data_IF_256607060866
#
_entry.id   IF_256607060866
#
_cell.length_a   1.000
_cell.length_b   1.000
_cell.length_c   1.000
_cell.angle_alpha   90.00
_cell.angle_beta   90.00
_cell.angle_gamma   90.00
#
_symmetry.space_group_name_H-M   'P 1'
#
loop_
_entity.id
_entity.type
_entity.pdbx_description
1 polymer ?
#
# COMPACT_ATOMS: atom_id res chain seq x y z
N UNK A 1 -43.70 -26.02 -21.70
CA UNK A 1 -43.98 -24.78 -21.43
C UNK A 1 -43.60 -24.63 -20.32
N UNK A 2 -42.63 -23.82 -19.22
CA UNK A 2 -42.77 -24.03 -18.00
C UNK A 2 -41.00 -23.43 -17.58
N UNK A 3 -39.82 -22.65 -18.56
CA UNK A 3 -38.88 -22.25 -18.26
C UNK A 3 -39.03 -20.68 -17.62
N UNK A 4 -40.06 -20.30 -17.68
CA UNK A 4 -40.31 -18.76 -17.29
C UNK A 4 -40.54 -18.48 -16.00
N UNK A 5 -41.07 -19.47 -15.03
CA UNK A 5 -41.23 -19.09 -14.07
C UNK A 5 -39.78 -19.40 -12.42
N UNK A 6 -39.16 -20.07 -13.28
CA UNK A 6 -37.96 -20.74 -12.86
C UNK A 6 -36.75 -19.32 -12.80
N UNK A 7 -36.67 -18.94 -13.35
CA UNK A 7 -36.47 -17.77 -13.53
C UNK A 7 -36.57 -16.55 -12.43
N UNK A 8 -38.00 -16.43 -12.63
CA UNK A 8 -38.64 -15.24 -11.58
C UNK A 8 -38.02 -15.32 -10.13
N UNK A 9 -38.26 -16.84 -9.81
CA UNK A 9 -37.66 -17.24 -8.44
C UNK A 9 -36.33 -17.08 -8.08
N UNK A 10 -35.17 -17.30 -9.02
CA UNK A 10 -33.95 -17.21 -8.54
C UNK A 10 -33.49 -15.80 -8.58
N UNK A 11 -34.27 -14.86 -9.85
CA UNK A 11 -33.95 -13.34 -9.20
C UNK A 11 -34.72 -13.12 -7.87
N UNK A 12 -35.62 -13.42 -7.01
CA UNK A 12 -36.40 -13.07 -5.60
C UNK A 12 -35.00 -13.58 -4.95
N UNK A 13 -34.84 -14.93 -5.01
CA UNK A 13 -34.21 -15.72 -3.87
C UNK A 13 -32.54 -14.66 -3.92
N UNK A 14 -31.82 -14.67 -5.03
CA UNK A 14 -30.54 -13.56 -5.08
C UNK A 14 -30.96 -11.67 -4.37
N UNK A 15 -32.29 -11.05 -4.60
CA UNK A 15 -33.22 -10.29 -4.35
C UNK A 15 -32.95 -9.92 -2.59
N UNK A 16 -33.65 -11.16 -1.92
CA UNK A 16 -33.98 -11.33 -0.23
C UNK A 16 -32.10 -11.74 -0.26
N UNK A 17 -31.48 -12.51 -0.70
CA UNK A 17 -30.25 -12.99 -0.12
C UNK A 17 -29.07 -11.51 -0.25
N UNK A 18 -29.69 -10.87 -1.17
CA UNK A 18 -28.79 -9.26 -0.84
C UNK A 18 -29.34 -7.84 -0.14
N UNK A 19 -30.39 -8.69 1.12
CA UNK A 19 -30.38 -8.10 1.80
C UNK A 19 -29.85 -8.41 3.32
N UNK A 20 -29.36 -9.56 3.18
CA UNK A 20 -28.67 -10.02 4.51
C UNK A 20 -27.91 -9.55 4.45
N UNK A 21 -27.48 -8.98 5.76
CA UNK A 21 -26.19 -7.73 6.01
C UNK A 21 -24.79 -9.32 6.13
N UNK A 22 -25.07 -10.54 6.49
CA UNK A 22 -24.06 -11.69 6.68
C UNK A 22 -23.53 -11.40 5.29
N UNK A 23 -23.78 -11.93 4.43
CA UNK A 23 -23.43 -12.11 2.47
C UNK A 23 -23.30 -10.96 2.50
N UNK A 24 -23.27 -9.37 2.57
CA UNK A 24 -22.39 -8.43 2.34
C UNK A 24 -20.77 -8.09 3.13
N UNK A 25 -21.53 -9.04 4.19
CA UNK A 25 -19.68 -8.99 5.14
C UNK A 25 -19.35 -10.01 4.57
N UNK A 26 -19.62 -11.58 4.39
CA UNK A 26 -18.42 -12.33 3.59
C UNK A 26 -18.26 -12.17 2.00
N UNK A 27 -18.53 -11.17 1.41
CA UNK A 27 -18.42 -11.21 0.20
C UNK A 27 -17.34 -9.56 0.33
N UNK A 28 -17.06 -8.57 1.35
CA UNK A 28 -16.48 -8.12 1.73
C UNK A 28 -14.71 -8.65 2.33
N UNK A 29 -15.55 -9.74 2.88
CA UNK A 29 -13.82 -10.24 3.28
C UNK A 29 -13.74 -10.72 1.79
N UNK A 30 -14.24 -11.74 1.40
CA UNK A 30 -13.25 -12.20 -0.14
C UNK A 30 -12.94 -10.94 -0.79
N UNK A 31 -13.60 -9.94 -1.10
CA UNK A 31 -13.52 -8.93 -1.92
C UNK A 31 -11.87 -8.65 -1.49
N UNK A 32 -11.67 -8.16 0.01
CA UNK A 32 -10.39 -7.43 0.33
C UNK A 32 -9.35 -8.57 0.71
N UNK A 33 -9.58 -9.82 0.95
CA UNK A 33 -8.63 -10.55 0.42
C UNK A 33 -8.05 -10.82 -0.86
N UNK A 34 -9.35 -10.63 -2.00
CA UNK A 34 -8.71 -10.80 -3.73
C UNK A 34 -7.72 -9.36 -3.90
N UNK A 35 -8.40 -8.40 -3.25
CA UNK A 35 -7.68 -6.98 -3.77
C UNK A 35 -6.55 -6.88 -2.68
N UNK A 36 -5.89 -7.31 -1.72
CA UNK A 36 -5.15 -7.53 -0.49
C UNK A 36 -5.34 -6.72 0.58
N UNK A 37 -6.14 -6.16 0.65
CA UNK A 37 -7.00 -5.26 1.47
C UNK A 37 -6.91 -5.67 2.94
N UNK A 38 -5.79 -5.47 4.27
CA UNK A 38 -5.91 -5.99 5.16
C UNK A 38 -7.24 -5.82 6.29
N UNK A 39 -7.53 -6.83 7.23
CA UNK A 39 -9.02 -6.55 7.68
C UNK A 39 -9.14 -5.51 9.08
N UNK A 40 -8.19 -4.92 9.17
CA UNK A 40 -8.08 -3.77 10.50
C UNK A 40 -7.96 -2.26 9.35
N UNK A 41 -8.16 -2.51 7.77
CA UNK A 41 -8.51 -1.16 6.93
C UNK A 41 -10.00 -0.53 7.23
N UNK A 42 -10.53 -1.89 7.16
CA UNK A 42 -12.15 -1.14 7.58
C UNK A 42 -12.73 -1.75 8.96
N UNK A 43 -13.82 -0.75 9.53
CA UNK A 43 -14.27 -1.51 10.86
C UNK A 43 -15.99 -2.38 10.25
N UNK A 44 -15.30 -3.77 9.86
CA UNK A 44 -16.08 -4.37 8.89
C UNK A 44 -17.45 -4.47 9.99
N UNK A 45 -18.00 -4.98 11.27
CA UNK A 45 -18.41 -5.02 11.76
C UNK A 45 -19.55 -4.28 12.84
N UNK A 46 -18.98 -2.84 12.30
CA UNK A 46 -19.20 -1.75 12.80
C UNK A 46 -20.12 -1.36 11.73
N UNK A 47 -19.63 -1.68 10.10
CA UNK A 47 -20.61 -1.21 9.35
C UNK A 47 -22.01 -1.74 8.86
N UNK A 48 -22.61 -0.64 8.68
CA UNK A 48 -24.41 -0.98 8.01
C UNK A 48 -24.06 -1.75 6.81
N UNK A 49 -25.09 -2.81 6.29
CA UNK A 49 -25.27 -3.63 5.18
C UNK A 49 -24.99 -2.64 4.03
N UNK A 50 -25.37 -1.10 3.84
CA UNK A 50 -24.93 -0.10 2.48
C UNK A 50 -23.82 0.01 2.15
N UNK A 51 -23.37 0.26 3.08
CA UNK A 51 -21.68 0.15 3.44
C UNK A 51 -20.80 -0.62 2.95
N UNK A 52 -21.34 -1.86 3.53
CA UNK A 52 -20.68 -3.30 3.23
C UNK A 52 -20.73 -3.36 1.44
N UNK A 53 -21.87 -3.40 1.16
CA UNK A 53 -22.23 -3.78 -0.51
C UNK A 53 -21.76 -2.60 -1.24
N UNK A 54 -21.21 -1.39 -0.59
CA UNK A 54 -20.90 -0.22 -1.54
C UNK A 54 -19.06 -0.37 -1.33
N UNK A 55 -18.91 -1.25 -0.72
CA UNK A 55 -17.24 -1.76 -0.53
C UNK A 55 -16.92 -2.72 -1.63
N UNK A 56 -18.02 -4.08 -1.19
CA UNK A 56 -17.89 -4.70 -2.36
C UNK A 56 -17.55 -5.14 -3.57
N UNK A 57 -18.88 -4.03 -4.06
CA UNK A 57 -18.88 -3.70 -5.07
C UNK A 57 -18.26 -2.55 -5.70
N UNK A 58 -17.72 -2.03 -5.22
CA UNK A 58 -16.41 -0.86 -5.63
C UNK A 58 -15.61 -0.95 -6.77
N UNK A 59 -14.66 -2.08 -6.80
CA UNK A 59 -13.79 -2.38 -7.59
C UNK A 59 -14.54 -2.91 -8.95
N UNK A 60 -15.22 -3.52 -9.02
CA UNK A 60 -16.51 -4.40 -10.34
C UNK A 60 -17.10 -3.03 -10.94
N UNK A 61 -18.21 -2.10 -9.93
CA UNK A 61 -18.53 -0.69 -10.27
C UNK A 61 -17.31 0.22 -10.88
N UNK A 62 -16.05 0.44 -10.63
CA UNK A 62 -14.99 1.14 -11.15
C UNK A 62 -14.77 0.77 -12.47
N UNK A 63 -14.41 -0.67 -12.27
CA UNK A 63 -14.10 -1.37 -13.43
C UNK A 63 -15.16 -1.56 -14.61
N UNK A 64 -16.11 -1.33 -14.41
CA UNK A 64 -17.60 -1.26 -15.23
C UNK A 64 -17.68 0.11 -16.11
N UNK A 65 -17.22 1.15 -14.65
CA UNK A 65 -17.25 2.73 -14.85
C UNK A 65 -16.64 2.81 -16.35
N UNK A 66 -14.53 2.37 -16.05
CA UNK A 66 -13.59 2.80 -16.53
C UNK A 66 -14.07 1.98 -18.13
N UNK A 67 -14.95 0.80 -18.11
CA UNK A 67 -15.09 0.18 -19.96
C UNK A 67 -15.72 0.88 -20.41
N UNK A 68 -17.13 1.61 -20.05
CA UNK A 68 -17.58 2.39 -20.38
C UNK A 68 -17.63 3.97 -20.87
N UNK A 69 -16.22 4.20 -20.42
CA UNK A 69 -15.46 5.25 -20.82
C UNK A 69 -14.61 5.25 -21.31
N UNK A 70 -14.04 4.14 -22.11
CA UNK A 70 -12.65 4.18 -23.17
C UNK A 70 -12.05 5.23 -23.42
N UNK A 71 -13.33 6.22 -24.42
CA UNK A 71 -12.89 7.30 -25.06
C UNK A 71 -13.27 8.83 -24.39
N UNK A 72 -13.54 8.83 -23.33
CA UNK A 72 -13.91 10.08 -22.65
C UNK A 72 -13.53 10.14 -21.77
N UNK A 73 -13.26 11.50 -21.23
CA UNK A 73 -12.33 11.49 -19.78
C UNK A 73 -13.16 10.88 -18.16
N UNK A 74 -12.83 10.48 -17.67
CA UNK A 74 -13.66 10.62 -16.43
C UNK A 74 -13.22 11.81 -15.68
N UNK A 75 -13.92 12.22 -15.19
CA UNK A 75 -13.99 13.89 -14.07
C UNK A 75 -14.18 12.92 -12.70
N UNK A 76 -13.79 13.68 -12.00
CA UNK A 76 -13.73 13.18 -10.81
C UNK A 76 -15.21 13.84 -9.99
N UNK A 77 -15.79 12.34 -9.36
CA UNK A 77 -17.02 12.98 -8.42
C UNK A 77 -17.28 13.63 -7.68
N UNK A 78 -16.21 13.58 -6.96
CA UNK A 78 -15.12 14.93 -5.65
C UNK A 78 -14.00 14.93 -5.55
N UNK A 79 -13.67 16.33 -5.54
CA UNK A 79 -12.27 16.05 -5.00
C UNK A 79 -12.16 16.51 -3.26
N UNK A 80 -11.50 16.35 -2.50
CA UNK A 80 -11.15 17.01 -1.57
C UNK A 80 -9.64 17.55 -1.46
N UNK A 81 -9.28 18.33 -0.57
CA UNK A 81 -7.80 19.09 -0.48
C UNK A 81 -7.53 18.72 1.12
N UNK A 82 -5.95 17.86 1.56
CA UNK A 82 -5.79 17.85 2.62
C UNK A 82 -4.96 18.95 2.87
N UNK A 83 -4.76 19.26 3.98
CA UNK A 83 -4.55 20.73 4.42
C UNK A 83 -3.44 20.49 5.42
N UNK A 84 -2.42 20.74 5.44
CA UNK A 84 -1.25 20.67 6.96
C UNK A 84 -0.13 19.15 6.78
N UNK A 85 -0.16 18.91 5.43
CA UNK A 85 1.20 17.79 5.57
C UNK A 85 2.23 18.28 5.66
N UNK A 86 2.59 19.82 4.84
CA UNK A 86 3.69 20.57 4.95
C UNK A 86 3.87 20.86 6.99
N UNK A 87 2.33 21.28 7.51
CA UNK A 87 2.97 21.75 8.61
C UNK A 87 3.54 21.48 9.66
N UNK A 88 2.91 19.75 9.49
CA UNK A 88 3.07 18.73 10.21
C UNK A 88 5.19 18.13 9.80
N UNK A 89 5.18 18.29 9.05
CA UNK A 89 6.64 17.99 8.63
C UNK A 89 7.52 19.27 9.55
N UNK A 90 7.09 20.47 9.03
CA UNK A 90 7.50 21.71 9.72
C UNK A 90 7.95 21.50 11.25
N UNK A 91 6.80 21.58 11.87
CA UNK A 91 6.78 21.02 13.70
C UNK A 91 7.62 20.22 13.44
N UNK A 92 7.95 19.34 13.11
CA UNK A 92 8.86 18.36 13.55
C UNK A 92 10.34 18.04 13.29
N UNK A 93 10.32 19.68 12.71
CA UNK A 93 12.08 20.73 12.62
C UNK A 93 12.38 20.20 11.47
N UNK A 94 11.66 19.31 10.10
CA UNK A 94 11.35 19.41 8.57
C UNK A 94 11.84 20.77 8.10
N UNK A 95 12.36 21.35 7.18
CA UNK A 95 12.45 21.85 6.57
C UNK A 95 12.00 21.61 5.31
N UNK A 96 10.98 21.42 4.89
CA UNK A 96 10.47 20.89 3.73
C UNK A 96 10.75 22.07 1.96
N UNK A 97 11.60 21.50 1.23
CA UNK A 97 12.16 22.42 0.06
C UNK A 97 10.85 22.51 -0.79
N UNK A 98 10.59 23.70 -1.45
CA UNK A 98 9.17 23.38 -2.23
C UNK A 98 9.34 22.70 -3.40
N UNK A 99 10.76 22.51 -3.79
CA UNK A 99 11.27 21.37 -4.79
C UNK A 99 11.12 19.99 -4.74
N UNK A 100 10.90 19.59 -3.26
CA UNK A 100 10.78 18.55 -2.70
C UNK A 100 9.73 17.59 -2.95
N UNK A 101 9.98 16.23 -3.79
CA UNK A 101 9.28 15.41 -4.35
C UNK A 101 8.01 14.95 -3.04
N UNK A 102 7.05 14.69 -3.34
CA UNK A 102 6.16 14.11 -2.45
C UNK A 102 5.65 12.70 -3.84
N UNK A 103 5.83 12.02 -2.72
CA UNK A 103 5.31 10.55 -3.00
C UNK A 103 4.35 10.23 -2.73
N UNK A 104 2.65 10.58 -3.05
CA UNK A 104 2.03 9.93 -2.97
C UNK A 104 1.57 8.16 -2.52
N UNK A 105 1.07 7.64 -1.57
CA UNK A 105 0.63 6.01 -1.81
C UNK A 105 -0.44 5.98 -1.62
N UNK A 106 -1.74 5.48 -2.45
CA UNK A 106 -2.60 4.91 -1.46
C UNK A 106 -2.86 3.78 -0.90
N UNK A 107 -3.16 3.19 0.04
CA UNK A 107 -2.53 1.80 0.52
C UNK A 107 -4.08 1.00 -0.03
N UNK A 108 -4.16 -0.47 -0.16
CA UNK A 108 -5.16 -1.16 -0.71
C UNK A 108 -6.32 -0.62 -0.15
N UNK A 109 -7.41 -0.57 -0.57
CA UNK A 109 -8.80 -0.45 0.04
C UNK A 109 -8.92 0.82 -0.57
N UNK A 110 -8.06 1.96 -0.12
CA UNK A 110 -8.00 3.27 -0.86
C UNK A 110 -8.77 4.17 0.23
N UNK A 111 -8.61 3.83 1.37
CA UNK A 111 -9.13 4.43 3.29
C UNK A 111 -7.91 5.25 3.37
N UNK A 112 -6.69 4.90 3.51
CA UNK A 112 -5.73 5.38 3.82
C UNK A 112 -4.81 5.76 3.02
N UNK A 113 -3.96 6.77 3.12
CA UNK A 113 -3.04 7.52 2.23
C UNK A 113 -1.46 8.06 2.86
N UNK A 114 -0.99 7.45 2.57
CA UNK A 114 0.62 7.21 2.81
C UNK A 114 1.22 8.72 1.90
N UNK A 115 1.93 9.10 2.72
CA UNK A 115 3.01 10.42 2.22
C UNK A 115 4.02 9.90 2.52
N UNK A 116 5.08 10.31 1.42
CA UNK A 116 6.67 10.72 2.25
C UNK A 116 7.39 12.18 1.56
N UNK A 117 7.94 12.40 2.63
CA UNK A 117 8.05 13.72 1.92
C UNK A 117 9.97 13.79 2.40
N UNK A 118 10.89 13.87 1.48
CA UNK A 118 12.08 14.47 2.05
C UNK A 118 12.57 16.26 2.10
N UNK A 119 12.93 15.82 3.53
CA UNK A 119 13.59 17.11 3.75
C UNK A 119 15.02 17.56 4.25
N UNK A 120 15.61 18.72 4.70
CA UNK A 120 16.59 18.49 5.76
C UNK A 120 16.24 19.36 7.14
N UNK A 121 16.62 18.59 8.05
CA UNK A 121 16.81 19.31 9.72
C UNK A 121 17.38 20.67 9.23
N UNK A 122 17.03 21.15 10.34
CA UNK A 122 17.83 22.71 10.41
C UNK A 122 18.55 22.32 11.57
N UNK A 123 20.16 22.17 11.62
CA UNK A 123 21.24 21.93 12.15
C UNK A 123 22.18 22.28 11.66
N UNK A 124 22.99 21.92 12.41
CA UNK A 124 24.83 21.94 12.28
C UNK A 124 25.34 21.01 11.91
N UNK A 125 24.98 20.14 10.64
CA UNK A 125 25.32 18.76 9.66
C UNK A 125 23.72 18.42 8.95
N UNK A 126 22.99 19.37 7.93
CA UNK A 126 21.88 19.28 7.47
C UNK A 126 22.55 17.85 6.61
N UNK A 127 21.81 16.96 7.35
CA UNK A 127 21.48 15.49 7.11
C UNK A 127 20.41 15.61 6.22
N UNK A 128 20.00 14.85 4.98
CA UNK A 128 19.18 14.34 4.66
C UNK A 128 17.51 13.40 4.65
N UNK A 129 16.90 13.86 5.34
CA UNK A 129 15.73 12.99 6.46
C UNK A 129 14.12 13.04 5.31
N UNK A 130 13.62 11.98 6.14
CA UNK A 130 12.42 11.70 5.32
C UNK A 130 11.65 11.53 6.49
N UNK A 131 9.85 12.74 6.69
CA UNK A 131 8.90 12.37 6.67
C UNK A 131 8.05 11.40 6.65
N UNK A 132 7.24 10.49 7.21
CA UNK A 132 6.69 9.78 6.73
C UNK A 132 5.19 10.36 7.90
N UNK A 133 3.95 10.39 6.75
CA UNK A 133 2.40 10.35 7.42
C UNK A 133 2.21 9.70 6.52
N UNK A 134 0.84 8.81 7.73
CA UNK A 134 -0.64 8.12 7.44
C UNK A 134 -1.66 9.10 7.81
N UNK A 135 -2.62 9.14 7.21
CA UNK A 135 -3.71 9.96 6.42
C UNK A 135 -4.66 8.77 6.39
N UNK A 136 -5.74 8.78 7.54
CA UNK A 136 -6.99 8.30 7.18
C UNK A 136 -7.73 9.22 6.45
N UNK A 137 -8.28 9.15 5.49
CA UNK A 137 -9.04 9.40 4.47
C UNK A 137 -10.91 9.40 4.64
N UNK A 138 -11.19 8.71 5.45
CA UNK A 138 -12.14 8.18 6.09
C UNK A 138 -12.99 7.28 5.16
N UNK A 139 -14.25 6.84 5.19
CA UNK A 139 -14.83 5.56 4.66
C UNK A 139 -15.41 6.36 3.26
N UNK A 140 -15.38 5.30 2.57
CA UNK A 140 -15.75 5.50 0.42
C UNK A 140 -17.46 5.75 1.03
N UNK A 141 -17.63 7.30 0.44
CA UNK A 141 -19.30 7.92 0.68
C UNK A 141 -18.93 8.82 1.75
N UNK A 142 -18.49 8.58 2.60
CA UNK A 142 -18.53 9.58 3.80
C UNK A 142 -18.39 10.93 3.73
N UNK A 143 -18.82 11.88 4.25
CA UNK A 143 -18.11 12.85 4.35
C UNK A 143 -17.14 13.62 5.53
N UNK A 144 -16.19 12.42 6.07
CA UNK A 144 -15.29 12.52 6.82
C UNK A 144 -14.24 13.17 6.41
N UNK A 145 -13.80 14.10 7.59
CA UNK A 145 -12.55 15.00 6.83
C UNK A 145 -11.74 14.01 7.23
N UNK A 146 -10.53 14.12 6.33
CA UNK A 146 -9.35 13.70 6.28
C UNK A 146 -8.50 13.70 7.67
N UNK A 147 -7.50 12.67 8.83
CA UNK A 147 -7.14 12.96 9.72
C UNK A 147 -5.44 12.42 9.56
N UNK A 148 -4.69 13.07 10.24
CA UNK A 148 -3.58 12.29 10.38
C UNK A 148 -3.79 11.34 11.55
N UNK A 149 -3.33 10.40 10.99
CA UNK A 149 -2.97 9.27 12.35
C UNK A 149 -1.68 8.99 13.03
N UNK A 150 -0.80 9.27 12.22
CA UNK A 150 0.73 8.94 12.44
C UNK A 150 1.43 9.53 11.64
N UNK A 151 2.24 10.38 12.11
CA UNK A 151 4.03 10.78 11.29
C UNK A 151 5.01 10.87 12.31
N UNK A 152 6.16 10.71 11.24
CA UNK A 152 7.42 10.29 11.94
C UNK A 152 8.54 10.52 11.07
N UNK A 153 9.87 11.01 11.39
CA UNK A 153 10.66 11.18 11.02
C UNK A 153 11.80 9.80 10.49
N UNK A 154 12.13 9.76 9.64
CA UNK A 154 13.01 8.88 9.30
C UNK A 154 14.41 9.42 9.07
N UNK A 155 15.64 8.76 10.07
CA UNK A 155 16.89 9.22 10.16
C UNK A 155 17.96 9.11 8.99
N UNK A 156 17.90 8.29 8.23
CA UNK A 156 18.52 7.96 6.95
C UNK A 156 18.28 8.64 5.70
N UNK A 157 19.08 8.63 4.57
CA UNK A 157 19.14 9.20 3.23
C UNK A 157 18.14 7.92 2.27
N UNK A 158 17.24 8.36 1.58
CA UNK A 158 16.13 7.39 1.35
C UNK A 158 16.34 7.45 -0.30
N UNK A 159 16.67 6.55 -1.10
CA UNK A 159 17.20 6.21 -2.21
C UNK A 159 15.73 5.91 -3.02
N UNK A 160 14.86 4.72 -2.48
CA UNK A 160 13.97 4.23 -3.15
C UNK A 160 13.06 3.95 -2.02
N UNK A 161 11.33 3.43 -1.98
CA UNK A 161 10.82 2.87 -1.32
C UNK A 161 9.71 2.54 -1.53
N UNK A 162 8.94 1.42 -0.48
CA UNK A 162 7.79 1.05 -1.00
C UNK A 162 6.85 0.40 0.05
N UNK A 163 5.50 0.85 0.26
CA UNK A 163 4.61 0.03 1.26
C UNK A 163 3.98 -1.04 0.47
N UNK A 164 3.87 -1.98 1.41
CA UNK A 164 3.45 -3.57 1.16
C UNK A 164 2.56 -3.99 2.30
N UNK A 165 1.04 -4.64 1.86
CA UNK A 165 0.47 -5.52 2.87
C UNK A 165 1.01 -6.58 3.32
N UNK A 166 0.88 -6.66 4.49
CA UNK A 166 1.18 -8.38 5.39
C UNK A 166 0.10 -8.97 5.69
N UNK A 167 -0.64 -9.58 4.86
CA UNK A 167 -2.34 -10.56 4.99
C UNK A 167 -1.52 -11.47 6.16
N UNK A 168 -0.59 -11.69 6.96
CA UNK A 168 -0.25 -12.78 7.79
C UNK A 168 -0.30 -12.26 9.05
N UNK A 169 0.37 -11.33 9.37
CA UNK A 169 -0.17 -9.93 10.65
C UNK A 169 -0.73 -8.78 10.14
N UNK A 170 -1.45 -8.75 9.59
CA UNK A 170 -2.45 -7.50 9.30
C UNK A 170 -1.49 -6.14 9.62
N UNK A 171 -0.51 -6.02 8.93
CA UNK A 171 0.31 -4.72 9.24
C UNK A 171 0.83 -4.51 7.57
N UNK A 172 1.43 -3.04 7.31
CA UNK A 172 1.80 -2.80 6.52
C UNK A 172 3.15 -2.67 6.84
N UNK A 173 4.04 -3.49 5.65
CA UNK A 173 5.57 -3.31 5.85
C UNK A 173 5.69 -1.90 4.94
N UNK A 174 6.53 -0.78 5.59
CA UNK A 174 7.28 0.14 4.64
C UNK A 174 8.64 -0.22 4.42
N UNK A 175 9.14 -0.62 3.44
CA UNK A 175 10.72 -0.89 2.96
C UNK A 175 11.15 0.33 2.20
N UNK A 176 11.97 0.47 2.86
CA UNK A 176 13.51 1.79 2.06
C UNK A 176 14.74 1.43 2.15
N UNK A 177 15.34 1.87 0.93
CA UNK A 177 16.36 1.43 0.59
C UNK A 177 16.91 2.87 1.02
N UNK A 178 18.27 2.80 2.26
CA UNK A 178 19.40 3.85 2.24
C UNK A 178 21.12 3.47 1.92
N UNK A 179 21.64 3.99 2.05
CA UNK A 179 23.41 3.88 2.12
C UNK A 179 23.84 2.53 2.52
N UNK A 180 22.93 2.07 3.84
CA UNK A 180 23.30 1.41 4.40
C UNK A 180 22.85 -0.32 3.91
N UNK A 181 21.93 -0.25 3.19
CA UNK A 181 20.94 -1.34 2.90
C UNK A 181 19.88 -1.32 2.50
N UNK A 182 18.64 -1.88 3.43
CA UNK A 182 17.19 -1.87 3.12
C UNK A 182 16.78 -1.99 4.47
N UNK A 183 15.90 -0.93 5.25
CA UNK A 183 15.09 -1.23 6.43
C UNK A 183 13.84 -1.20 6.17
N UNK A 184 12.96 -2.13 6.88
CA UNK A 184 11.94 -2.82 7.21
C UNK A 184 11.08 -2.29 8.06
N UNK A 185 9.95 -1.34 8.26
CA UNK A 185 9.27 -0.88 8.99
C UNK A 185 7.45 -1.54 9.41
N UNK A 186 7.52 -2.14 10.30
CA UNK A 186 6.16 -2.96 10.17
C UNK A 186 5.14 -1.13 10.72
N UNK A 187 3.97 -1.35 10.09
CA UNK A 187 3.02 -0.48 10.85
C UNK A 187 1.07 -1.07 10.64
N UNK A 188 0.88 -0.58 11.62
CA UNK A 188 -0.88 -0.79 11.80
C UNK A 188 -1.77 0.35 11.44
N UNK A 189 -2.58 0.10 10.69
CA UNK A 189 -3.45 1.25 10.74
C UNK A 189 -4.52 2.00 11.73
N UNK A 190 -4.79 1.18 12.59
CA UNK A 190 -5.66 0.92 13.52
C UNK A 190 -4.97 1.52 15.04
N UNK A 191 -3.63 1.55 15.22
CA UNK A 191 -3.58 2.58 15.94
C UNK A 191 -2.37 3.17 15.86
N UNK A 192 -2.01 4.18 16.69
CA UNK A 192 -1.16 5.20 16.86
C UNK A 192 0.39 4.38 16.55
N UNK A 193 1.04 4.58 15.83
CA UNK A 193 2.17 4.29 15.45
C UNK A 193 3.58 4.81 14.97
N UNK A 194 4.76 4.83 15.69
CA UNK A 194 6.35 5.50 15.61
C UNK A 194 7.05 4.56 14.90
N UNK A 195 7.71 5.34 13.59
CA UNK A 195 8.79 4.64 12.93
C UNK A 195 10.23 5.30 13.51
N UNK A 196 10.16 4.53 14.53
CA UNK A 196 11.09 5.14 15.90
C UNK A 196 12.54 3.88 15.35
N UNK A 197 12.14 2.97 14.84
CA UNK A 197 13.44 1.45 14.21
C UNK A 197 12.79 0.76 13.70
N UNK A 198 14.01 0.25 12.25
CA UNK A 198 13.41 -0.57 11.49
C UNK A 198 12.77 -2.00 12.56
N UNK A 199 11.86 -2.59 12.54
CA UNK A 199 11.74 -4.18 12.62
C UNK A 199 12.65 -4.96 11.73
N UNK A 200 13.35 -4.90 11.02
CA UNK A 200 14.20 -5.75 10.30
C UNK A 200 15.26 -4.25 9.26
N UNK A 201 16.53 -5.17 9.44
CA UNK A 201 17.87 -4.34 8.69
C UNK A 201 18.42 -5.52 7.71
N UNK A 202 18.36 -5.38 6.24
CA UNK A 202 18.92 -6.18 5.34
C UNK A 202 20.11 -5.10 4.83
N UNK A 203 21.35 -5.66 5.18
CA UNK A 203 22.57 -5.52 4.77
C UNK A 203 22.75 -6.11 3.67
N UNK A 204 22.71 -5.94 2.45
CA UNK A 204 23.06 -6.61 1.11
C UNK A 204 24.74 -6.99 0.84
N UNK A 205 25.39 -7.52 0.88
CA UNK A 205 26.94 -7.80 -0.02
C UNK A 205 26.89 -6.65 -0.86
N UNK A 206 26.99 -5.70 -1.28
CA UNK A 206 26.96 -4.58 -2.38
C UNK A 206 26.00 -3.75 -2.46
N UNK A 207 26.86 -2.92 -3.11
CA UNK A 207 25.36 -1.29 -3.54
C UNK A 207 24.56 -2.38 -4.42
N UNK A 208 22.80 -2.09 -3.83
CA UNK A 208 21.37 -2.06 -4.46
C UNK A 208 21.44 -1.28 -6.21
N UNK A 209 21.77 -2.28 -6.97
CA UNK A 209 21.51 -1.87 -7.95
C UNK A 209 20.01 -1.52 -8.87
N UNK A 210 19.25 -2.64 -8.12
CA UNK A 210 17.69 -2.92 -7.96
C UNK A 210 17.08 -3.63 -7.17
N UNK A 211 15.67 -3.32 -6.82
CA UNK A 211 15.18 -4.70 -6.68
C UNK A 211 13.19 -3.84 -6.40
N UNK A 212 12.89 -5.36 -6.63
CA UNK A 212 11.41 -5.43 -6.97
C UNK A 212 10.79 -6.06 -5.48
N UNK A 213 9.25 -6.26 -5.56
CA UNK A 213 8.37 -6.68 -4.85
C UNK A 213 7.01 -7.38 -5.27
N UNK A 214 7.08 -8.36 -4.78
CA UNK A 214 5.75 -9.15 -5.36
C UNK A 214 4.96 -9.71 -3.92
N UNK A 215 3.76 -9.88 -3.37
CA UNK A 215 3.30 -10.26 -2.51
C UNK A 215 4.10 -10.34 -1.12
N UNK A 216 4.62 -11.24 -0.31
CA UNK A 216 5.61 -11.84 0.73
C UNK A 216 6.57 -11.74 0.46
N UNK A 217 7.10 -11.13 -1.06
CA UNK A 217 8.78 -11.19 -0.78
C UNK A 217 8.93 -9.62 -1.77
N UNK A 218 10.36 -9.78 -1.35
CA UNK A 218 11.31 -8.75 -1.70
C UNK A 218 12.50 -9.60 -2.55
N UNK A 219 12.79 -8.75 -3.52
CA UNK A 219 14.02 -9.01 -4.18
C UNK A 219 15.17 -8.16 -5.09
N UNK A 220 16.28 -8.15 -4.43
CA UNK A 220 16.91 -6.92 -4.91
C UNK A 220 18.75 -7.62 -5.74
N UNK A 221 18.68 -6.89 -5.98
CA UNK A 221 20.23 -7.05 -7.59
C UNK A 221 21.27 -6.06 -6.91
N UNK A 222 22.38 -6.59 -6.56
CA UNK A 222 23.59 -5.85 -6.18
C UNK A 222 24.85 -5.65 -7.34
N UNK A 223 25.93 -4.83 -6.81
CA UNK A 223 26.91 -4.28 -7.86
C UNK A 223 27.49 -5.33 -7.80
N UNK A 224 27.53 -6.80 -7.06
CA UNK A 224 28.11 -8.07 -6.71
C UNK A 224 27.89 -9.19 -7.57
N UNK A 225 26.81 -8.86 -8.53
CA UNK A 225 26.07 -9.30 -9.48
C UNK A 225 25.25 -10.51 -8.32
N UNK A 226 25.04 -10.45 -7.31
CA UNK A 226 23.78 -10.97 -6.47
C UNK A 226 22.68 -10.46 -6.60
N UNK A 227 21.69 -11.84 -6.95
CA UNK A 227 20.45 -11.73 -6.72
C UNK A 227 19.87 -11.94 -5.32
N UNK A 228 18.79 -11.52 -4.61
CA UNK A 228 18.89 -12.10 -3.07
C UNK A 228 17.37 -11.62 -3.01
N UNK A 229 16.82 -12.92 -2.53
CA UNK A 229 15.36 -12.63 -2.46
C UNK A 229 15.15 -13.12 -1.32
N UNK A 230 13.97 -12.03 -0.22
CA UNK A 230 14.03 -12.33 1.34
C UNK A 230 12.24 -12.52 1.24
N UNK A 231 11.85 -13.65 1.72
CA UNK A 231 10.13 -13.84 1.90
C UNK A 231 10.39 -14.09 3.82
N UNK A 232 9.31 -12.66 3.38
CA UNK A 232 8.63 -12.15 5.18
C UNK A 232 7.91 -13.48 5.99
N UNK A 233 7.40 -14.40 5.27
CA UNK A 233 6.55 -15.20 5.60
C UNK A 233 7.63 -16.61 5.74
N UNK A 234 8.45 -16.86 5.41
CA UNK A 234 9.85 -17.69 5.79
C UNK A 234 10.33 -17.26 6.71
N UNK A 235 10.78 -15.85 6.90
CA UNK A 235 11.72 -15.21 7.52
C UNK A 235 13.24 -15.26 6.88
N UNK A 236 13.39 -15.58 5.87
CA UNK A 236 14.77 -15.80 5.36
C UNK A 236 14.86 -15.60 3.70
N UNK A 237 16.32 -15.09 3.72
CA UNK A 237 17.17 -14.83 2.60
C UNK A 237 17.50 -15.97 1.60
N UNK A 238 16.83 -16.27 0.40
CA UNK A 238 17.54 -16.86 -0.55
C UNK A 238 18.56 -16.16 -1.59
N UNK A 239 19.72 -15.99 -1.90
CA UNK A 239 20.51 -15.46 -2.59
C UNK A 239 21.32 -16.31 -3.90
N UNK A 240 21.82 -15.70 -4.98
CA UNK A 240 22.09 -16.53 -6.37
C UNK A 240 23.65 -15.88 -6.38
N UNK A 241 24.58 -15.91 -7.11
CA UNK A 241 25.37 -15.33 -7.66
C UNK A 241 25.33 -15.54 -9.07
N UNK A 242 24.84 -14.15 -9.85
CA UNK A 242 24.61 -14.17 -11.33
C UNK A 242 25.88 -14.44 -12.32
N UNK A 243 25.96 -14.60 -13.39
CA UNK A 243 27.24 -14.30 -14.72
C UNK A 243 26.96 -12.83 -14.83
N UNK A 244 27.95 -11.91 -14.16
CA UNK A 244 28.19 -10.76 -14.51
C UNK A 244 27.90 -9.62 -16.18
N UNK A 245 27.71 -11.35 -17.00
CA UNK A 245 27.08 -10.62 -18.44
C UNK A 245 25.52 -10.55 -18.15
N UNK A 246 24.79 -11.03 -17.71
CA UNK A 246 23.84 -10.91 -17.39
C UNK A 246 23.50 -9.27 -17.88
N UNK A 247 22.13 -8.94 -18.54
CA UNK A 247 21.86 -7.20 -19.01
C UNK A 247 21.22 -7.52 -17.66
N UNK A 248 21.02 -6.46 -17.00
CA UNK A 248 20.38 -5.85 -15.77
C UNK A 248 18.57 -5.91 -16.26
N UNK A 249 17.84 -6.02 -17.45
CA UNK A 249 16.98 -6.36 -18.08
C UNK A 249 16.24 -7.88 -17.65
N UNK A 250 17.68 -8.60 -17.97
CA UNK A 250 17.34 -10.36 -17.65
C UNK A 250 17.03 -10.77 -16.54
N UNK A 251 18.09 -9.87 -15.67
CA UNK A 251 17.70 -9.71 -14.37
C UNK A 251 16.69 -9.65 -13.97
N UNK A 252 15.84 -8.52 -14.43
CA UNK A 252 14.97 -8.14 -13.39
C UNK A 252 13.66 -8.78 -14.03
N UNK A 253 14.13 -9.19 -15.06
CA UNK A 253 12.68 -10.56 -15.93
C UNK A 253 12.82 -11.49 -15.02
N UNK A 254 14.19 -12.60 -14.10
CA UNK A 254 14.31 -13.78 -13.51
C UNK A 254 13.67 -13.04 -12.26
N UNK A 255 14.12 -11.59 -11.29
CA UNK A 255 13.52 -11.55 -10.86
C UNK A 255 11.69 -11.88 -10.35
N UNK A 256 11.03 -11.21 -11.54
CA UNK A 256 10.10 -11.18 -11.72
C UNK A 256 9.62 -12.91 -12.13
N UNK A 257 10.25 -13.55 -12.57
CA UNK A 257 9.83 -15.19 -12.63
C UNK A 257 9.74 -15.72 -11.25
N UNK A 258 10.82 -15.41 -10.65
CA UNK A 258 10.95 -16.30 -9.17
C UNK A 258 10.02 -15.41 -8.24
N UNK A 259 9.28 -14.42 -8.57
CA UNK A 259 8.50 -13.72 -7.47
C UNK A 259 6.91 -14.42 -7.65
N UNK A 260 6.59 -14.92 -9.38
CA UNK A 260 5.49 -15.43 -9.24
C UNK A 260 5.34 -16.94 -8.90
#
# INVERSE_FOLDING_TARGET
MNKSKEHSQACKSLYDASKVRSVWLEVTYLMMEEQEILPNTYPLEALDTTTLRHIATSPARFSSLLKNHRDSRLLPKSSRILLGPIEEATRLGMRVHPEVRHFPTLLPGGRFLFLLWEGSVTGAGSRHKACVQLWDLGLPGTSSQSTLTASSILEDIYISWQVLPDPISSVYHLVVQNDQGIDIYAFDTGSPFHFAKPTNRLAPDGDILDFSWWKNRIAWVTDRCQVVIWDFKKRSATSWVVDPYFLVEEVRMLVRQLLD
#
